data_IF_191794765562
#
_entry.id   IF_191794765562
#
_cell.length_a   1.000
_cell.length_b   1.000
_cell.length_c   1.000
_cell.angle_alpha   90.00
_cell.angle_beta   90.00
_cell.angle_gamma   90.00
#
_symmetry.space_group_name_H-M   'P 1'
#
loop_
_entity.id
_entity.type
_entity.pdbx_description
1 polymer ?
#
# COMPACT_ATOMS: atom_id res chain seq x y z
N UNK A 1 -11.40 -9.52 19.15
CA UNK A 1 -12.02 -8.79 19.77
C UNK A 1 -12.21 -7.60 18.94
N UNK A 2 -13.47 -6.88 18.54
CA UNK A 2 -13.75 -5.73 17.70
C UNK A 2 -13.11 -4.48 18.17
N UNK A 3 -12.12 -3.88 18.07
CA UNK A 3 -11.91 -2.69 17.94
C UNK A 3 -12.60 -1.38 17.85
N UNK A 4 -13.69 -0.92 18.77
CA UNK A 4 -15.28 -0.33 18.54
C UNK A 4 -14.88 1.02 17.97
N UNK A 5 -13.58 1.72 18.03
CA UNK A 5 -13.40 3.44 17.76
C UNK A 5 -12.03 3.38 16.67
N UNK A 6 -12.11 3.38 15.84
CA UNK A 6 -11.08 3.45 14.61
C UNK A 6 -10.16 3.47 15.03
N UNK A 7 -9.03 2.51 14.22
CA UNK A 7 -7.41 2.54 15.13
C UNK A 7 -6.67 4.11 14.78
N UNK A 8 -6.76 5.06 15.56
CA UNK A 8 -6.10 6.52 15.73
C UNK A 8 -4.95 6.09 15.35
N UNK A 9 -4.34 5.62 14.36
CA UNK A 9 -2.90 5.39 14.05
C UNK A 9 -2.26 6.63 13.85
N UNK A 10 -1.60 6.83 15.05
CA UNK A 10 -0.43 8.02 15.09
C UNK A 10 0.98 8.19 13.80
N UNK A 11 0.52 8.42 12.94
CA UNK A 11 1.19 7.89 11.85
C UNK A 11 2.91 8.10 11.78
N UNK A 12 3.42 9.00 12.51
CA UNK A 12 4.74 9.09 12.70
C UNK A 12 5.16 8.48 13.90
N UNK A 13 4.35 7.88 15.11
CA UNK A 13 4.78 6.94 16.08
C UNK A 13 5.06 5.73 15.68
N UNK A 14 3.76 5.18 14.59
CA UNK A 14 3.55 3.43 14.35
C UNK A 14 4.70 3.91 12.91
N UNK A 15 4.17 4.43 12.08
CA UNK A 15 5.57 3.74 11.03
C UNK A 15 7.04 4.66 10.94
N UNK A 16 7.16 5.62 10.85
CA UNK A 16 8.23 6.90 11.18
C UNK A 16 8.30 6.78 10.00
N UNK A 17 9.53 6.45 9.24
CA UNK A 17 10.40 6.66 8.11
C UNK A 17 9.59 5.27 7.01
N UNK A 18 8.56 5.34 5.98
CA UNK A 18 8.52 4.45 5.44
C UNK A 18 9.43 4.52 4.22
N UNK A 19 10.12 3.53 3.69
CA UNK A 19 11.24 3.51 2.31
C UNK A 19 10.59 2.77 1.52
N UNK A 20 10.07 2.83 0.08
CA UNK A 20 10.11 2.17 -0.79
C UNK A 20 10.93 0.96 -0.82
N UNK A 21 9.75 -0.27 -1.44
CA UNK A 21 10.82 -1.39 -1.75
C UNK A 21 10.60 -1.84 -2.90
N UNK A 22 9.50 -2.58 -2.95
CA UNK A 22 8.57 -2.91 -4.49
C UNK A 22 7.46 -2.94 -4.64
N UNK A 23 7.13 -3.15 -5.98
CA UNK A 23 5.31 -2.96 -6.37
C UNK A 23 5.10 -4.74 -6.16
N UNK A 24 4.59 -4.80 -5.69
CA UNK A 24 4.59 -6.67 -5.31
C UNK A 24 3.42 -7.30 -5.97
N UNK A 25 2.20 -6.32 -6.15
CA UNK A 25 0.84 -7.12 -6.57
C UNK A 25 0.03 -6.36 -7.44
N UNK A 26 -0.58 -6.43 -8.57
CA UNK A 26 -1.71 -5.10 -8.65
C UNK A 26 -2.85 -6.36 -9.16
N UNK A 27 -3.90 -5.75 -8.24
CA UNK A 27 -5.16 -6.48 -8.73
C UNK A 27 -5.60 -6.22 -9.77
N UNK A 28 -6.16 -6.72 -10.50
CA UNK A 28 -7.16 -6.02 -11.86
C UNK A 28 -8.06 -6.35 -11.44
N UNK A 29 -9.47 -5.92 -12.24
CA UNK A 29 -10.91 -5.33 -12.16
C UNK A 29 -10.95 -6.99 -12.99
N UNK A 30 -12.26 -7.77 -11.96
CA UNK A 30 -13.00 -8.55 -13.11
C UNK A 30 -14.30 -8.54 -13.77
N UNK A 31 -14.30 -8.55 -14.63
CA UNK A 31 -15.36 -8.30 -15.80
C UNK A 31 -16.51 -9.26 -15.32
N UNK A 32 -17.54 -8.67 -15.65
CA UNK A 32 -18.69 -9.48 -15.52
C UNK A 32 -19.33 -11.22 -16.16
N UNK A 33 -17.95 -11.10 -17.15
CA UNK A 33 -17.89 -12.32 -18.34
C UNK A 33 -16.62 -13.62 -17.11
N UNK A 34 -16.43 -12.91 -16.11
CA UNK A 34 -15.83 -13.89 -15.70
C UNK A 34 -13.87 -13.68 -15.77
N UNK A 35 -13.92 -12.59 -17.14
CA UNK A 35 -12.05 -12.42 -17.55
C UNK A 35 -11.65 -11.51 -16.36
N UNK A 36 -10.21 -11.68 -16.40
CA UNK A 36 -9.49 -10.38 -16.60
C UNK A 36 -9.22 -9.33 -17.07
N UNK A 37 -9.80 -7.86 -16.56
CA UNK A 37 -9.56 -6.60 -17.31
C UNK A 37 -8.19 -6.42 -17.06
N UNK A 38 -7.88 -5.17 -18.20
CA UNK A 38 -6.69 -4.88 -18.08
C UNK A 38 -7.27 -3.65 -17.38
N UNK A 39 -7.60 -2.98 -16.50
CA UNK A 39 -8.40 -1.90 -15.60
C UNK A 39 -7.55 -2.71 -14.32
N UNK A 40 -6.38 -1.93 -13.54
CA UNK A 40 -5.82 -2.10 -12.33
C UNK A 40 -7.06 -1.40 -10.86
N UNK A 41 -7.55 -2.58 -10.30
CA UNK A 41 -8.59 -2.68 -8.87
C UNK A 41 -7.41 -1.34 -8.16
N UNK A 42 -6.83 -2.27 -7.60
CA UNK A 42 -5.49 -1.87 -6.23
C UNK A 42 -4.38 -2.54 -6.67
N UNK A 43 -3.09 -1.59 -6.35
CA UNK A 43 -1.77 -1.68 -5.98
C UNK A 43 -0.87 -2.29 -4.86
N UNK A 44 -0.65 -3.39 -4.48
CA UNK A 44 0.10 -3.73 -3.20
C UNK A 44 1.49 -3.13 -3.03
N UNK A 45 2.00 -2.69 -2.43
CA UNK A 45 3.39 -1.61 -2.37
C UNK A 45 4.27 -2.52 -1.48
N UNK A 46 5.28 -2.89 -1.05
CA UNK A 46 6.08 -3.43 0.06
C UNK A 46 6.84 -1.86 0.56
N UNK A 47 6.21 -2.14 1.70
CA UNK A 47 7.09 -0.53 2.07
C UNK A 47 8.18 -0.75 3.26
N UNK A 48 8.90 -0.48 3.53
CA UNK A 48 9.85 -0.95 4.87
C UNK A 48 9.60 0.11 5.90
N UNK A 49 9.18 -0.11 7.14
CA UNK A 49 9.20 0.41 8.31
C UNK A 49 10.31 0.37 9.29
N UNK A 50 10.76 1.50 9.35
CA UNK A 50 12.14 1.96 9.65
C UNK A 50 11.78 1.43 11.17
N UNK A 51 10.59 2.17 12.09
CA UNK A 51 10.02 2.09 13.33
C UNK A 51 9.78 0.66 14.19
N UNK A 52 9.21 -0.10 12.76
CA UNK A 52 8.53 -1.82 13.43
C UNK A 52 9.42 -2.31 13.79
N UNK A 53 10.76 -2.38 12.13
CA UNK A 53 11.90 -3.37 11.76
C UNK A 53 10.81 -4.47 11.05
N UNK A 54 9.48 -3.76 9.89
CA UNK A 54 8.91 -4.81 9.44
C UNK A 54 8.72 -3.99 8.20
N UNK A 55 8.91 -5.04 7.09
CA UNK A 55 7.88 -4.97 5.87
C UNK A 55 6.50 -4.93 6.13
N UNK A 56 5.81 -3.39 5.65
CA UNK A 56 4.53 -3.16 5.47
C UNK A 56 3.71 -3.50 4.39
N UNK A 57 2.87 -3.96 3.97
CA UNK A 57 1.97 -4.11 2.75
C UNK A 57 0.80 -2.97 2.08
N UNK A 58 0.70 -1.73 1.65
CA UNK A 58 -0.08 -1.07 1.51
C UNK A 58 -0.68 -1.43 0.06
N UNK A 59 -1.77 -1.49 -0.06
CA UNK A 59 -2.75 -1.79 -1.36
C UNK A 59 -3.21 -0.04 -1.21
N UNK A 60 -2.60 0.12 -1.92
CA UNK A 60 -3.44 1.64 -2.57
C UNK A 60 -4.15 1.23 -3.93
N UNK A 61 -5.47 1.88 -3.85
CA UNK A 61 -6.40 2.21 -5.40
C UNK A 61 -6.11 2.58 -6.16
N UNK A 62 -6.67 2.22 -7.53
CA UNK A 62 -6.04 2.44 -9.10
C UNK A 62 -6.61 3.69 -9.23
N UNK A 63 -7.72 4.68 -8.79
CA UNK A 63 -8.13 5.95 -8.55
C UNK A 63 -6.34 6.97 -8.27
N UNK A 64 -5.52 6.72 -7.89
CA UNK A 64 -3.61 6.93 -7.40
C UNK A 64 -3.28 6.35 -9.18
N UNK A 65 -2.38 7.37 -9.48
CA UNK A 65 -1.62 7.15 -10.09
C UNK A 65 -0.57 6.37 -9.84
N UNK A 66 -0.22 5.20 -10.49
CA UNK A 66 1.14 4.64 -10.95
C UNK A 66 2.34 5.79 -10.05
N UNK A 67 3.29 5.11 -9.33
CA UNK A 67 3.95 6.24 -8.22
C UNK A 67 5.48 5.23 -8.56
N UNK A 68 6.32 5.62 -9.54
CA UNK A 68 7.27 4.54 -9.33
C UNK A 68 8.71 5.71 -8.20
N UNK A 69 8.93 5.08 -7.27
CA UNK A 69 9.38 5.40 -6.40
C UNK A 69 11.20 5.14 -6.56
N UNK A 70 11.94 4.64 -6.45
CA UNK A 70 13.48 4.59 -6.56
C UNK A 70 13.65 3.45 -4.93
N UNK A 71 14.07 2.33 -5.36
CA UNK A 71 14.24 1.42 -4.44
C UNK A 71 15.15 2.56 -3.10
N UNK A 72 14.51 1.96 -2.05
CA UNK A 72 14.39 3.12 -0.68
C UNK A 72 14.34 4.40 -0.34
N UNK A 73 13.27 4.80 -1.68
CA UNK A 73 12.95 6.12 -1.33
C UNK A 73 11.85 6.57 -0.08
N UNK A 74 12.10 7.62 0.77
CA UNK A 74 11.22 8.14 1.64
C UNK A 74 9.66 8.12 0.90
N UNK A 75 8.47 7.88 1.42
CA UNK A 75 7.52 7.98 0.79
C UNK A 75 6.53 8.26 2.30
N UNK A 76 5.79 8.74 1.82
CA UNK A 76 4.46 8.87 3.06
C UNK A 76 2.78 8.68 2.56
N UNK A 77 2.45 7.96 3.77
CA UNK A 77 1.21 7.96 3.07
C UNK A 77 0.25 9.04 4.00
N UNK A 78 -0.50 9.65 2.63
CA UNK A 78 -1.32 10.41 2.85
C UNK A 78 -2.54 10.38 3.60
#
# INVERSE_FOLDING_TARGET
MRLANGIVIDKEKTFGVLKFSALRREVHVQNEDGTVSEEIKERTYDLKCNTQGRMIQVSVPATVPLKDYDYNAEVELI
#
